data_IF_702947745186
#
_entry.id   IF_702947745186
#
_cell.length_a   1.000
_cell.length_b   1.000
_cell.length_c   1.000
_cell.angle_alpha   90.00
_cell.angle_beta   90.00
_cell.angle_gamma   90.00
#
_symmetry.space_group_name_H-M   'P 1'
#
loop_
_entity.id
_entity.type
_entity.pdbx_description
1 polymer ?
#
# COMPACT_ATOMS: atom_id res chain seq x y z
N UNK A 1 17.48 -0.69 -2.72
CA UNK A 1 16.61 -2.60 -1.89
C UNK A 1 16.13 -2.76 -2.87
N UNK A 2 16.75 -4.46 -2.40
CA UNK A 2 16.02 -5.54 -3.40
C UNK A 2 14.71 -6.33 -2.62
N UNK A 3 13.75 -6.23 -3.54
CA UNK A 3 12.49 -6.79 -2.88
C UNK A 3 12.68 -8.08 -2.79
N UNK A 4 12.98 -9.18 -3.59
CA UNK A 4 13.24 -10.32 -3.17
C UNK A 4 14.24 -10.57 -2.22
N UNK A 5 15.43 -10.05 -2.03
CA UNK A 5 16.55 -10.27 -0.54
C UNK A 5 15.35 -10.31 0.50
N UNK A 6 14.72 -9.12 0.36
CA UNK A 6 14.09 -8.87 1.74
C UNK A 6 13.01 -9.33 1.76
N UNK A 7 12.00 -10.15 0.88
CA UNK A 7 11.19 -10.86 1.03
C UNK A 7 11.55 -12.52 1.68
N UNK A 8 12.70 -12.58 0.47
CA UNK A 8 13.68 -13.79 1.31
C UNK A 8 13.54 -13.76 2.79
N UNK A 9 14.55 -12.97 3.56
CA UNK A 9 14.84 -12.52 4.65
C UNK A 9 13.47 -12.57 5.82
N UNK A 10 12.52 -11.98 4.97
CA UNK A 10 11.85 -12.11 6.16
C UNK A 10 11.19 -13.44 6.53
N UNK A 11 10.81 -14.10 5.55
CA UNK A 11 10.26 -15.83 5.10
C UNK A 11 11.10 -16.89 6.23
N UNK A 12 12.78 -16.69 6.06
CA UNK A 12 13.59 -17.30 6.74
C UNK A 12 13.20 -17.87 8.12
N UNK A 13 12.89 -17.01 9.37
CA UNK A 13 12.72 -17.56 10.06
C UNK A 13 11.65 -18.15 10.59
N UNK A 14 10.79 -18.70 9.35
CA UNK A 14 9.81 -19.19 9.73
C UNK A 14 9.72 -20.67 8.92
N UNK A 15 10.48 -20.55 8.07
CA UNK A 15 10.58 -21.90 7.16
C UNK A 15 12.25 -22.44 6.76
N UNK A 16 12.56 -23.31 6.76
CA UNK A 16 13.39 -23.36 5.53
C UNK A 16 13.79 -23.99 4.64
N UNK A 17 12.37 -24.04 3.77
CA UNK A 17 11.60 -24.26 2.32
C UNK A 17 12.36 -23.08 1.88
N UNK A 18 13.43 -23.34 0.87
CA UNK A 18 13.73 -22.72 0.08
C UNK A 18 12.79 -22.15 -1.33
N UNK A 19 12.20 -23.72 -1.07
CA UNK A 19 11.74 -23.81 -2.89
C UNK A 19 10.25 -22.64 -2.29
N UNK A 20 9.19 -23.33 -1.25
CA UNK A 20 8.26 -22.59 -1.07
C UNK A 20 8.46 -21.17 -0.87
N UNK A 21 9.53 -20.57 -0.26
CA UNK A 21 10.17 -19.12 -0.65
C UNK A 21 10.19 -18.86 -1.73
N UNK A 22 11.31 -19.38 -2.71
CA UNK A 22 10.87 -18.77 -3.97
C UNK A 22 9.57 -19.17 -4.69
N UNK A 23 8.81 -19.90 -4.73
CA UNK A 23 7.43 -20.11 -4.87
C UNK A 23 6.11 -18.64 -4.56
N UNK A 24 6.66 -18.37 -3.42
CA UNK A 24 6.02 -17.31 -2.94
C UNK A 24 6.31 -15.59 -3.44
N UNK A 25 7.56 -15.67 -3.53
CA UNK A 25 8.25 -14.33 -4.23
C UNK A 25 7.53 -14.41 -5.46
N UNK A 26 7.59 -15.53 -6.18
CA UNK A 26 7.89 -15.53 -7.58
C UNK A 26 5.49 -15.05 -8.20
N UNK A 27 4.89 -15.65 -7.01
CA UNK A 27 3.63 -15.46 -7.28
C UNK A 27 3.49 -13.30 -6.86
N UNK A 28 4.22 -12.81 -5.97
CA UNK A 28 4.38 -11.98 -5.53
C UNK A 28 5.07 -10.80 -7.10
N UNK A 29 5.74 -11.11 -7.33
CA UNK A 29 6.47 -10.54 -8.46
C UNK A 29 5.72 -10.83 -9.85
N UNK A 30 4.91 -11.63 -9.93
CA UNK A 30 4.13 -11.85 -11.17
C UNK A 30 2.79 -10.81 -10.65
N UNK A 31 2.31 -11.19 -9.71
CA UNK A 31 0.87 -10.17 -9.57
C UNK A 31 1.40 -8.77 -9.72
N UNK A 32 2.23 -8.56 -9.29
CA UNK A 32 2.45 -6.83 -9.37
C UNK A 32 3.05 -6.73 -10.28
N UNK A 33 3.50 -7.81 -10.93
CA UNK A 33 4.04 -6.92 -12.58
C UNK A 33 3.01 -7.06 -14.08
N UNK A 34 1.73 -7.67 -13.48
CA UNK A 34 0.62 -7.46 -14.08
C UNK A 34 0.54 -6.12 -15.05
N UNK A 35 -0.15 -6.88 -16.64
CA UNK A 35 -0.08 -5.18 -17.67
C UNK A 35 -0.53 -4.06 -16.83
N UNK A 36 -1.76 -4.39 -16.40
CA UNK A 36 -2.89 -2.97 -15.84
C UNK A 36 -2.40 -2.39 -14.35
N UNK A 37 -1.01 -2.85 -13.85
CA UNK A 37 -0.67 -2.02 -12.50
C UNK A 37 0.43 -1.41 -12.93
N UNK A 38 -0.31 0.02 -13.48
CA UNK A 38 0.71 1.18 -13.31
C UNK A 38 1.34 2.23 -12.41
N UNK A 39 0.88 1.79 -11.14
CA UNK A 39 0.83 2.61 -9.42
C UNK A 39 1.44 1.02 -8.93
N UNK A 40 0.32 0.15 -8.91
CA UNK A 40 0.18 -0.74 -7.90
C UNK A 40 1.31 -2.05 -8.18
N UNK A 41 2.63 -1.78 -8.41
CA UNK A 41 3.69 -2.48 -8.21
C UNK A 41 4.71 -2.32 -7.98
N UNK A 42 5.77 -3.22 -8.62
CA UNK A 42 6.70 -3.31 -7.44
C UNK A 42 7.78 -2.47 -7.12
N UNK A 43 7.53 -0.94 -8.13
CA UNK A 43 8.05 0.15 -7.21
C UNK A 43 7.19 0.81 -6.20
N UNK A 44 5.82 0.73 -6.36
CA UNK A 44 4.93 1.24 -4.92
C UNK A 44 5.79 0.25 -3.52
N UNK A 45 5.59 -1.18 -3.47
CA UNK A 45 6.31 -1.63 -2.39
C UNK A 45 7.60 -1.03 -1.95
N UNK A 46 8.75 -1.29 -3.06
CA UNK A 46 9.69 -0.03 -2.88
C UNK A 46 9.88 1.33 -1.80
N UNK A 47 8.83 2.26 -2.50
CA UNK A 47 8.28 3.28 -2.30
C UNK A 47 8.10 3.18 -0.65
N UNK A 48 7.16 2.08 -0.17
CA UNK A 48 6.54 2.07 1.16
C UNK A 48 7.87 1.91 1.99
N UNK A 49 8.56 0.53 1.88
CA UNK A 49 9.52 0.30 2.38
C UNK A 49 10.58 1.30 2.85
N UNK A 50 10.81 2.38 1.55
CA UNK A 50 11.79 3.50 1.69
C UNK A 50 11.35 4.29 3.19
N UNK A 51 9.59 4.50 3.00
CA UNK A 51 9.33 5.02 3.95
C UNK A 51 9.01 4.64 5.53
N UNK A 52 8.71 3.50 5.28
CA UNK A 52 8.71 2.72 6.54
C UNK A 52 9.86 2.30 7.35
N UNK A 53 10.82 2.49 6.90
CA UNK A 53 12.77 2.53 7.43
C UNK A 53 13.21 3.59 8.01
N UNK A 54 12.21 4.45 7.55
CA UNK A 54 12.74 6.09 8.31
C UNK A 54 12.12 5.98 9.40
N UNK A 55 10.99 4.69 10.11
CA UNK A 55 10.22 5.10 11.13
C UNK A 55 10.09 3.72 11.88
N UNK A 56 11.40 2.79 11.38
CA UNK A 56 11.29 1.06 12.07
C UNK A 56 11.56 1.13 13.63
N UNK A 57 12.11 2.04 13.82
CA UNK A 57 12.29 2.26 15.96
C UNK A 57 10.72 2.69 15.96
N UNK A 58 9.90 2.78 15.72
CA UNK A 58 8.43 3.38 16.15
C UNK A 58 7.76 2.38 16.18
N UNK A 59 8.02 1.24 14.97
CA UNK A 59 7.59 0.30 14.97
C UNK A 59 7.63 -0.75 16.03
N UNK A 60 6.49 -1.74 16.31
CA UNK A 60 6.18 -2.48 17.74
C UNK A 60 6.89 -3.68 17.23
N UNK A 61 6.75 -4.59 15.74
CA UNK A 61 6.81 -4.89 14.93
C UNK A 61 6.54 -4.92 13.42
N UNK A 62 7.37 -4.83 13.46
CA UNK A 62 8.55 -4.50 11.65
C UNK A 62 8.33 -6.00 10.90
N UNK A 63 7.80 -7.13 11.07
CA UNK A 63 7.61 -7.92 10.76
C UNK A 63 6.58 -8.38 10.19
N UNK A 64 5.31 -7.99 10.83
CA UNK A 64 4.13 -7.93 10.21
C UNK A 64 3.52 -6.95 8.97
N UNK A 65 3.94 -5.63 9.83
CA UNK A 65 4.22 -4.35 8.58
C UNK A 65 4.63 -4.73 7.54
N UNK A 66 5.62 -6.20 7.01
CA UNK A 66 6.26 -5.93 5.82
C UNK A 66 5.36 -7.05 5.33
N UNK A 67 5.06 -7.94 5.86
CA UNK A 67 4.53 -8.68 5.49
C UNK A 67 2.77 -8.40 4.51
N UNK A 68 2.27 -7.19 5.42
CA UNK A 68 1.60 -6.52 5.14
C UNK A 68 1.54 -5.45 3.90
N UNK A 69 2.82 -5.21 3.28
CA UNK A 69 2.89 -4.42 2.41
C UNK A 69 3.39 -5.12 1.59
N UNK A 70 3.45 -6.57 1.45
CA UNK A 70 3.59 -7.43 -0.01
C UNK A 70 2.43 -7.64 -0.02
N UNK A 71 1.73 -7.45 0.45
CA UNK A 71 0.16 -8.43 0.32
C UNK A 71 -0.73 -7.54 0.29
N UNK A 72 -0.66 -6.26 0.87
CA UNK A 72 -2.13 -4.79 0.45
C UNK A 72 -2.81 -5.43 -0.74
N UNK A 73 -2.06 -5.27 -1.77
CA UNK A 73 -2.29 -5.21 -3.26
C UNK A 73 -2.20 -6.47 -3.88
N UNK A 74 -2.07 -7.56 -3.28
CA UNK A 74 -1.54 -8.45 -4.02
C UNK A 74 -2.27 -9.18 -5.32
N UNK A 75 -3.94 -9.11 -5.22
CA UNK A 75 -4.71 -9.21 -5.67
C UNK A 75 -5.60 -7.62 -5.73
N UNK A 76 -5.29 -6.86 -7.27
CA UNK A 76 -5.97 -5.97 -7.70
C UNK A 76 -6.47 -5.53 -8.62
N UNK A 77 -7.43 -5.26 -8.73
CA UNK A 77 -8.34 -4.59 -10.07
C UNK A 77 -9.29 -3.55 -9.62
N UNK A 78 -8.57 -2.41 -11.16
CA UNK A 78 -9.19 -0.97 -10.80
C UNK A 78 -11.26 -0.80 -10.63
N UNK A 79 -11.34 -1.87 -11.02
CA UNK A 79 -13.19 -1.99 -10.91
C UNK A 79 -13.55 -2.93 -10.02
N UNK A 80 -12.68 -3.12 -9.41
CA UNK A 80 -13.29 -3.91 -7.62
C UNK A 80 -13.46 -2.92 -6.94
N UNK A 81 -14.38 -3.67 -5.44
CA UNK A 81 -14.48 -3.07 -4.62
C UNK A 81 -14.15 -4.27 -3.52
N UNK A 82 -13.69 -5.39 -3.70
CA UNK A 82 -12.86 -6.57 -2.92
C UNK A 82 -11.34 -6.84 -2.67
N UNK A 83 -10.67 -5.34 -3.19
CA UNK A 83 -9.18 -6.18 -3.61
C UNK A 83 -8.45 -6.72 -2.27
N UNK A 84 -8.90 -5.59 -1.13
CA UNK A 84 -8.36 -5.44 0.41
C UNK A 84 -8.66 -6.64 0.96
N UNK A 85 -10.33 -6.89 0.81
CA UNK A 85 -10.69 -8.13 0.94
C UNK A 85 -9.93 -9.74 0.89
N UNK A 86 -10.08 -9.56 -0.49
CA UNK A 86 -9.25 -10.22 -1.46
C UNK A 86 -7.58 -10.50 -1.42
N UNK A 87 -7.22 -9.71 -0.64
CA UNK A 87 -5.46 -9.51 -0.60
C UNK A 87 -5.45 -10.21 0.78
N UNK A 88 -6.21 -9.58 1.27
CA UNK A 88 -5.95 -10.08 3.23
C UNK A 88 -6.13 -11.60 3.15
N UNK A 89 -7.56 -12.38 2.77
CA UNK A 89 -7.95 -13.88 2.31
C UNK A 89 -6.24 -14.69 1.69
N UNK A 90 -5.64 -14.15 0.62
CA UNK A 90 -4.24 -14.58 -0.06
C UNK A 90 -3.08 -14.30 0.63
N UNK A 91 -2.98 -13.68 1.46
CA UNK A 91 -2.27 -13.70 2.69
C UNK A 91 -2.50 -14.35 3.81
N UNK A 92 -3.32 -14.20 4.41
CA UNK A 92 -3.80 -15.39 5.44
C UNK A 92 -3.47 -16.88 4.49
N UNK A 93 -4.01 -17.74 3.28
CA UNK A 93 -3.47 -18.59 2.98
C UNK A 93 -2.22 -18.75 3.00
N UNK A 94 -1.35 -18.01 2.03
CA UNK A 94 0.16 -17.81 2.34
C UNK A 94 0.75 -18.10 3.32
N UNK A 95 0.52 -17.16 3.86
CA UNK A 95 1.14 -17.36 5.63
C UNK A 95 0.79 -18.40 6.65
N UNK A 96 -0.15 -19.02 6.17
CA UNK A 96 -0.55 -20.26 6.71
C UNK A 96 0.64 -21.20 6.31
N UNK A 97 0.67 -21.23 4.80
CA UNK A 97 1.79 -22.33 4.15
C UNK A 97 3.29 -21.86 4.63
N UNK A 98 3.72 -20.75 5.01
CA UNK A 98 4.88 -20.44 5.37
C UNK A 98 5.12 -20.50 6.69
N UNK A 99 3.85 -20.56 7.98
CA UNK A 99 4.00 -21.32 9.17
C UNK A 99 4.06 -20.20 10.00
N UNK A 100 3.68 -19.07 9.68
CA UNK A 100 3.07 -18.22 10.73
C UNK A 100 2.10 -18.28 11.39
N UNK A 101 2.22 -18.11 12.64
CA UNK A 101 1.37 -18.21 13.93
C UNK A 101 0.04 -17.15 13.86
N UNK A 102 -1.12 -17.64 14.04
CA UNK A 102 -2.55 -16.79 13.61
C UNK A 102 -2.67 -15.88 14.07
N UNK A 103 -2.32 -15.24 15.09
CA UNK A 103 -2.34 -14.14 15.70
C UNK A 103 -1.55 -13.30 14.66
N UNK A 104 -0.27 -13.38 14.02
CA UNK A 104 -0.01 -12.60 13.17
C UNK A 104 -0.43 -12.49 12.28
N UNK A 105 -1.02 -13.33 11.56
CA UNK A 105 -1.97 -13.38 10.31
C UNK A 105 -3.39 -12.78 10.67
N UNK A 106 -3.87 -12.95 12.00
CA UNK A 106 -4.97 -12.01 11.94
C UNK A 106 -4.32 -10.64 11.81
N UNK A 107 -3.36 -9.71 12.59
CA UNK A 107 -2.69 -8.54 12.64
C UNK A 107 -2.31 -8.33 10.98
N UNK A 108 -2.00 -8.68 10.27
CA UNK A 108 -1.55 -8.81 8.65
C UNK A 108 -2.92 -8.57 7.98
N UNK A 109 -4.21 -9.70 8.14
CA UNK A 109 -5.45 -9.34 7.71
C UNK A 109 -5.88 -7.84 7.51
N UNK A 110 -6.01 -7.71 9.39
CA UNK A 110 -6.64 -6.41 9.40
C UNK A 110 -5.91 -5.01 8.85
N UNK A 111 -4.47 -5.33 9.08
CA UNK A 111 -3.49 -4.00 8.83
C UNK A 111 -4.14 -4.05 7.02
N UNK A 112 -3.92 -5.21 6.21
CA UNK A 112 -4.29 -5.36 4.79
C UNK A 112 -5.95 -4.55 4.63
N UNK A 113 -7.12 -4.80 5.45
CA UNK A 113 -7.70 -4.33 5.46
C UNK A 113 -7.79 -3.15 5.61
N UNK A 114 -7.75 -2.38 6.48
CA UNK A 114 -7.24 -1.21 7.00
C UNK A 114 -7.14 0.08 5.87
N UNK A 115 -6.40 -0.37 4.48
CA UNK A 115 -5.89 0.01 3.63
C UNK A 115 -6.97 0.35 2.39
N UNK A 116 -8.21 0.29 2.73
CA UNK A 116 -9.44 0.22 1.87
C UNK A 116 -10.38 1.85 2.45
N UNK A 117 -10.02 2.00 3.72
CA UNK A 117 -10.51 3.02 3.89
C UNK A 117 -9.76 4.33 4.65
N UNK A 118 -8.30 4.13 4.74
CA UNK A 118 -7.38 4.37 5.01
C UNK A 118 -7.80 5.46 6.85
N UNK A 119 -8.86 4.79 7.52
CA UNK A 119 -9.17 5.44 8.79
C UNK A 119 -7.88 5.15 9.71
N UNK A 120 -8.36 6.20 10.49
CA UNK A 120 -6.92 6.17 12.31
C UNK A 120 -7.67 4.42 12.87
N UNK A 121 -6.16 3.76 12.98
CA UNK A 121 -6.49 2.28 13.55
C UNK A 121 -5.85 2.72 14.98
N UNK A 122 -6.83 1.66 16.33
CA UNK A 122 -6.33 1.78 17.18
C UNK A 122 -4.56 1.03 17.16
N UNK A 123 -4.38 0.51 16.39
CA UNK A 123 -3.08 -0.63 16.18
C UNK A 123 -1.97 1.04 15.47
N UNK A 124 -1.10 1.40 16.24
CA UNK A 124 0.05 2.43 15.84
C UNK A 124 0.89 2.04 14.70
N UNK A 125 1.00 0.41 14.50
CA UNK A 125 1.77 -0.05 13.23
C UNK A 125 1.04 0.04 12.32
N UNK A 126 -0.64 -0.38 12.37
CA UNK A 126 -1.28 -0.05 11.20
C UNK A 126 -1.39 0.80 10.84
N UNK A 127 -1.19 2.42 11.54
CA UNK A 127 -1.27 3.64 11.23
C UNK A 127 -0.31 4.26 10.47
N UNK A 128 1.25 3.47 10.34
CA UNK A 128 2.46 3.81 10.12
C UNK A 128 2.15 2.99 8.47
N UNK A 129 1.19 2.18 8.43
CA UNK A 129 1.63 1.47 7.17
C UNK A 129 0.93 1.95 6.42
N UNK A 130 -0.58 2.26 6.55
CA UNK A 130 -1.15 3.33 6.19
C UNK A 130 -0.94 4.58 5.99
N UNK A 131 0.07 5.41 6.31
CA UNK A 131 0.70 6.69 6.02
C UNK A 131 1.84 6.04 4.78
N UNK A 132 2.73 5.43 4.87
CA UNK A 132 3.20 5.00 4.14
C UNK A 132 2.61 4.24 2.59
N UNK A 133 1.82 4.10 2.58
CA UNK A 133 0.62 3.65 1.26
C UNK A 133 0.14 5.05 0.92
N UNK A 134 -0.07 5.69 1.52
CA UNK A 134 -0.63 7.38 1.50
C UNK A 134 0.77 8.50 0.97
N UNK A 135 2.05 8.02 1.62
CA UNK A 135 2.98 8.86 1.38
C UNK A 135 3.13 9.80 -0.35
N UNK A 136 2.90 8.94 -1.22
CA UNK A 136 3.02 9.62 -2.60
C UNK A 136 2.14 10.97 -2.90
N UNK A 137 0.93 10.92 -1.82
CA UNK A 137 0.52 12.28 -1.65
C UNK A 137 1.05 12.94 -1.62
N UNK A 138 1.89 13.48 -0.41
CA UNK A 138 2.78 14.10 0.08
C UNK A 138 4.23 14.55 -0.74
N UNK A 139 4.39 13.89 -1.90
CA UNK A 139 5.54 14.31 -2.65
C UNK A 139 6.12 15.35 -3.26
N UNK A 140 6.91 15.69 -4.04
CA UNK A 140 7.10 16.79 -4.90
C UNK A 140 5.86 16.71 -5.88
N UNK A 141 6.06 18.07 -6.63
CA UNK A 141 5.09 17.93 -7.90
C UNK A 141 5.21 17.03 -8.95
N UNK A 142 6.69 16.78 -9.50
CA UNK A 142 6.66 16.22 -10.52
C UNK A 142 6.66 14.63 -10.06
N UNK A 143 7.00 14.21 -9.03
CA UNK A 143 6.48 13.23 -8.88
C UNK A 143 5.33 12.74 -8.33
N UNK A 144 4.44 13.21 -7.95
CA UNK A 144 3.02 13.43 -7.76
C UNK A 144 1.86 13.35 -9.17
N UNK A 145 2.66 14.07 -10.12
CA UNK A 145 2.04 14.41 -11.20
C UNK A 145 2.58 12.94 -12.45
N UNK A 146 3.51 12.63 -12.21
CA UNK A 146 3.87 11.13 -12.72
C UNK A 146 2.64 10.20 -11.96
N UNK A 147 2.74 9.80 -10.63
CA UNK A 147 1.43 9.51 -10.03
C UNK A 147 0.19 9.08 -10.32
N UNK A 148 -0.26 11.24 -10.55
CA UNK A 148 -1.69 11.01 -11.10
C UNK A 148 -1.71 10.58 -12.38
N UNK A 149 -0.87 10.93 -13.57
CA UNK A 149 -0.91 9.99 -14.89
C UNK A 149 -0.68 8.53 -14.71
N UNK A 150 -0.32 7.19 -13.76
CA UNK A 150 -0.29 6.27 -13.37
C UNK A 150 -1.62 5.59 -12.92
N UNK A 151 -2.35 5.94 -12.10
CA UNK A 151 -3.35 6.15 -11.83
C UNK A 151 -4.67 6.48 -12.74
N UNK A 152 -4.46 7.68 -13.79
CA UNK A 152 -5.77 7.64 -14.78
C UNK A 152 -5.19 5.88 -15.52
N UNK A 153 -4.10 5.86 -15.98
CA UNK A 153 -4.21 4.64 -17.07
C UNK A 153 -4.28 3.24 -16.50
N UNK A 154 -4.26 3.20 -14.99
CA UNK A 154 -4.80 2.00 -14.74
C UNK A 154 -6.58 2.06 -14.26
N UNK A 155 -6.95 3.29 -14.44
CA UNK A 155 -8.74 3.32 -14.73
C UNK A 155 -9.38 3.78 -15.85
N UNK A 156 -8.05 3.40 -16.97
CA UNK A 156 -8.19 3.73 -18.61
C UNK A 156 -9.64 3.03 -19.01
N UNK A 157 -10.50 2.30 -18.40
CA UNK A 157 -11.59 1.71 -18.87
C UNK A 157 -12.85 2.52 -18.67
N UNK A 158 -12.40 3.56 -17.78
CA UNK A 158 -13.57 4.79 -17.25
C UNK A 158 -13.20 5.52 -18.32
N UNK A 159 -13.98 6.40 -19.34
CA UNK A 159 -14.42 7.53 -19.67
C UNK A 159 -14.09 8.79 -18.96
N UNK A 160 -13.20 10.07 -19.36
CA UNK A 160 -13.00 11.32 -18.41
C UNK A 160 -14.38 11.54 -17.74
N UNK A 161 -15.41 11.42 -18.11
CA UNK A 161 -16.76 11.78 -17.75
C UNK A 161 -17.10 11.04 -16.88
N UNK A 162 -16.78 10.14 -16.37
CA UNK A 162 -17.17 9.12 -15.32
C UNK A 162 -15.72 9.09 -14.32
N UNK A 163 -14.62 8.67 -14.57
CA UNK A 163 -13.16 9.10 -14.17
C UNK A 163 -13.16 10.27 -13.10
N UNK A 164 -13.24 11.76 -14.25
CA UNK A 164 -13.01 12.73 -13.59
C UNK A 164 -13.92 13.58 -11.51
N UNK A 165 -14.91 12.95 -11.99
CA UNK A 165 -16.14 13.17 -11.15
C UNK A 165 -15.56 11.85 -10.09
N UNK A 166 -15.62 10.66 -10.06
CA UNK A 166 -15.31 10.13 -9.43
C UNK A 166 -13.91 10.06 -8.72
N UNK A 167 -12.64 10.55 -9.09
CA UNK A 167 -11.26 10.88 -8.69
C UNK A 167 -11.40 12.09 -7.70
N UNK A 168 -12.26 13.22 -8.25
CA UNK A 168 -12.18 14.46 -7.66
C UNK A 168 -12.95 14.62 -6.19
N UNK A 169 -14.07 13.06 -5.97
CA UNK A 169 -14.53 13.07 -4.94
C UNK A 169 -14.23 12.13 -3.70
N UNK A 170 -13.07 11.37 -4.28
CA UNK A 170 -11.87 10.93 -3.45
C UNK A 170 -10.93 12.18 -3.64
N UNK A 171 -10.20 12.56 -3.95
CA UNK A 171 -9.16 13.65 -3.72
C UNK A 171 -10.09 14.15 -2.74
N UNK A 172 -11.01 14.79 -2.74
CA UNK A 172 -12.11 15.91 -1.47
C UNK A 172 -12.28 15.04 -0.17
N UNK A 173 -12.46 13.77 -0.23
CA UNK A 173 -12.82 13.38 0.76
C UNK A 173 -11.53 12.74 1.60
N UNK A 174 -10.12 12.65 1.40
CA UNK A 174 -8.84 13.25 2.04
C UNK A 174 -8.90 14.68 2.39
N UNK A 175 -9.33 15.63 1.51
CA UNK A 175 -9.11 17.07 2.13
C UNK A 175 -10.49 17.57 3.27
N UNK A 176 -11.37 16.63 3.31
CA UNK A 176 -11.97 16.77 4.49
C UNK A 176 -11.56 16.42 5.76
N UNK A 177 -10.80 15.27 6.01
CA UNK A 177 -10.17 14.60 6.93
C UNK A 177 -9.57 15.68 7.93
N UNK A 178 -9.26 15.92 9.06
CA UNK A 178 -8.77 16.49 9.89
C UNK A 178 -7.15 16.60 9.59
N UNK A 179 -6.68 15.06 9.06
CA UNK A 179 -5.23 14.91 8.81
C UNK A 179 -5.23 14.07 7.72
N UNK A 180 -4.81 14.07 6.65
CA UNK A 180 -4.47 13.03 6.00
C UNK A 180 -3.64 11.66 6.09
N UNK A 181 -2.47 12.28 7.01
CA UNK A 181 -1.76 11.15 7.86
C UNK A 181 -2.23 10.50 8.90
N UNK A 182 -2.63 9.75 9.79
CA UNK A 182 -2.44 9.19 11.02
C UNK A 182 -1.35 9.83 11.95
N UNK A 183 0.24 9.48 11.78
CA UNK A 183 0.88 9.62 12.78
C UNK A 183 1.94 10.78 12.58
N UNK A 184 2.47 11.55 13.91
CA UNK A 184 3.09 12.88 13.27
C UNK A 184 4.29 12.84 12.79
N UNK A 185 4.91 11.89 12.54
CA UNK A 185 5.75 11.54 11.30
C UNK A 185 5.36 11.86 9.86
N UNK A 186 4.42 11.01 9.65
CA UNK A 186 4.43 11.32 8.37
C UNK A 186 3.15 12.63 7.96
N UNK A 187 2.59 13.15 9.38
CA UNK A 187 1.64 14.27 8.76
C UNK A 187 2.38 15.70 8.95
N UNK A 188 4.09 15.95 9.62
CA UNK A 188 5.01 16.67 9.78
C UNK A 188 5.90 16.65 8.16
N UNK A 189 5.73 15.51 8.19
CA UNK A 189 6.64 15.36 6.63
C UNK A 189 6.01 15.86 5.61
N UNK A 190 4.44 15.32 5.06
CA UNK A 190 3.78 15.24 3.80
C UNK A 190 2.80 15.83 4.26
N UNK A 191 1.54 16.25 4.93
CA UNK A 191 0.49 16.85 5.51
C UNK A 191 0.39 18.25 4.25
N UNK A 192 1.12 19.06 4.43
CA UNK A 192 1.44 20.28 3.28
C UNK A 192 1.61 20.62 2.12
N UNK A 193 2.16 19.52 1.78
CA UNK A 193 2.15 18.94 0.53
C UNK A 193 1.40 18.20 -0.18
N UNK A 194 0.81 17.29 0.67
CA UNK A 194 -0.24 16.50 0.12
C UNK A 194 -1.24 16.97 0.04
N UNK A 195 -1.67 17.90 0.62
CA UNK A 195 -2.90 19.11 0.62
C UNK A 195 -2.76 20.03 -0.44
N UNK A 196 -1.44 20.63 -0.94
CA UNK A 196 -1.38 21.57 -1.95
C UNK A 196 -1.75 20.43 -3.56
N UNK A 197 -0.89 19.62 -2.91
CA UNK A 197 -0.62 18.59 -4.69
C UNK A 197 -2.61 18.01 -4.68
N UNK A 198 -3.34 17.87 -3.58
CA UNK A 198 -4.70 17.03 -3.91
C UNK A 198 -5.08 18.78 -4.75
N UNK A 199 -4.95 19.67 -3.68
CA UNK A 199 -6.17 20.62 -4.41
C UNK A 199 -6.01 21.18 -6.00
N UNK A 200 -4.24 21.07 -6.23
CA UNK A 200 -3.68 21.36 -7.64
C UNK A 200 -4.72 20.32 -8.37
N UNK A 201 -4.97 19.21 -8.33
CA UNK A 201 -4.96 18.01 -9.15
C UNK A 201 -6.96 17.91 -9.68
N UNK A 202 -7.41 18.68 -8.38
CA UNK A 202 -8.55 18.68 -8.56
C UNK A 202 -9.03 20.28 -9.34
N UNK A 203 -8.00 20.99 -9.52
CA UNK A 203 -8.38 21.91 -10.41
C UNK A 203 -8.16 21.51 -11.89
N UNK A 204 -7.27 20.50 -12.43
CA UNK A 204 -6.54 20.11 -13.38
C UNK A 204 -7.62 18.75 -14.16
N UNK A 205 -8.07 18.33 -13.15
CA UNK A 205 -9.55 17.66 -13.68
C UNK A 205 -10.82 18.25 -13.75
#
# INVERSE_FOLDING_TARGET
MNLKDQFEQLCLPFTKDLSLIDSLWKEIDTKYAEKGRHYHNLLHLKNMFTELENVKSSLSDFTTVSFSVFYHDIIYNATSKSNEENSALKAAERLTELGLHQSDITIISDQILATKLHQESENQDTNYLLDADLSILGKDLETYLAYTRMIRKEYSIYPDLLYKPGRKKVLKHFLELESIFKTDYFKKKYETQARSNIAAEIQLL
#
